data_IF_031199401881
#
_entry.id   IF_031199401881
#
_cell.length_a   1.000
_cell.length_b   1.000
_cell.length_c   1.000
_cell.angle_alpha   90.00
_cell.angle_beta   90.00
_cell.angle_gamma   90.00
#
_symmetry.space_group_name_H-M   'P 1'
#
loop_
_entity.id
_entity.type
_entity.pdbx_description
1 polymer ?
#
# COMPACT_ATOMS: atom_id res chain seq x y z
N UNK A 1 -4.49 -19.90 13.21
CA UNK A 1 -3.70 -18.68 14.45
C UNK A 1 -1.94 -17.79 13.68
N UNK A 2 -2.77 -17.16 12.85
CA UNK A 2 -1.62 -16.26 11.90
C UNK A 2 -2.24 -14.55 12.38
N UNK A 3 -0.90 -13.75 12.84
CA UNK A 3 -1.21 -12.64 12.40
C UNK A 3 -0.55 -12.05 11.03
N UNK A 4 -1.86 -11.40 10.54
CA UNK A 4 -1.26 -10.79 8.56
C UNK A 4 -1.59 -9.67 8.48
N UNK A 5 -0.31 -8.53 8.01
CA UNK A 5 -0.78 -7.61 7.51
C UNK A 5 -0.69 -7.50 6.13
N UNK A 6 -1.49 -6.77 5.49
CA UNK A 6 -1.10 -6.54 4.03
C UNK A 6 -1.42 -5.07 3.74
N UNK A 7 -0.31 -4.33 3.07
CA UNK A 7 -0.32 -2.80 3.03
C UNK A 7 -1.37 -2.60 2.25
N UNK A 8 -1.66 -0.87 1.57
CA UNK A 8 -2.44 -0.70 0.51
C UNK A 8 -1.90 -1.88 -0.99
N UNK A 9 -2.88 -2.30 -1.29
CA UNK A 9 -3.04 -2.95 -2.32
C UNK A 9 -3.51 -2.68 -3.95
N UNK A 10 -3.93 -2.57 -4.93
CA UNK A 10 -4.75 -1.58 -6.08
C UNK A 10 -5.85 -3.10 -6.04
N UNK A 11 -5.40 -4.19 -6.53
CA UNK A 11 -5.57 -5.77 -6.93
C UNK A 11 -6.33 -6.18 -5.46
N UNK A 12 -6.83 -7.20 -5.74
CA UNK A 12 -7.64 -8.02 -4.51
C UNK A 12 -6.59 -8.98 -3.63
N UNK A 13 -7.27 -8.90 -2.71
CA UNK A 13 -7.09 -9.69 -1.57
C UNK A 13 -7.71 -11.21 -1.66
N UNK A 14 -7.37 -12.61 -1.50
CA UNK A 14 -8.05 -13.72 -1.57
C UNK A 14 -7.59 -14.54 -0.43
N UNK A 15 -8.63 -14.38 0.71
CA UNK A 15 -8.36 -15.29 1.68
C UNK A 15 -8.98 -16.88 1.86
N UNK A 16 -8.09 -18.25 1.34
CA UNK A 16 -9.18 -19.23 1.56
C UNK A 16 -8.77 -19.78 2.16
N UNK A 17 -9.90 -20.68 2.85
CA UNK A 17 -9.45 -21.78 4.15
C UNK A 17 -8.32 -21.95 5.28
N UNK A 18 -8.75 -19.88 5.67
CA UNK A 18 -8.06 -19.33 7.06
C UNK A 18 -8.66 -19.90 8.10
N UNK A 19 -8.18 -19.77 9.54
CA UNK A 19 -8.41 -19.78 10.64
C UNK A 19 -7.98 -19.36 12.15
N UNK A 20 -8.57 -18.56 12.77
CA UNK A 20 -7.82 -18.17 14.01
C UNK A 20 -7.51 -17.22 13.84
N UNK A 21 -6.92 -16.79 12.29
CA UNK A 21 -6.22 -15.19 12.21
C UNK A 21 -6.57 -13.79 12.67
N UNK A 22 -5.37 -13.10 12.49
CA UNK A 22 -6.06 -11.80 13.20
C UNK A 22 -5.41 -10.86 11.53
N UNK A 23 -6.02 -10.21 10.98
CA UNK A 23 -5.66 -9.70 9.58
C UNK A 23 -5.70 -8.10 9.59
N UNK A 24 -4.88 -7.52 9.20
CA UNK A 24 -5.35 -5.81 8.78
C UNK A 24 -4.33 -5.85 7.46
N UNK A 25 -5.40 -5.31 6.44
CA UNK A 25 -5.30 -5.49 5.28
C UNK A 25 -6.05 -4.14 4.56
N UNK A 26 -5.61 -3.59 3.56
CA UNK A 26 -6.07 -2.35 2.19
C UNK A 26 -6.13 -3.22 1.10
N UNK A 27 -7.04 -3.15 0.55
CA UNK A 27 -7.38 -3.70 -1.16
C UNK A 27 -8.56 -2.73 -1.66
N UNK A 28 -8.58 -3.36 -3.08
CA UNK A 28 -9.72 -2.56 -3.60
C UNK A 28 -10.55 -3.77 -3.85
N UNK A 29 -10.66 -5.12 -3.51
CA UNK A 29 -11.66 -6.19 -2.87
C UNK A 29 -10.88 -6.70 -1.87
N UNK A 30 -11.66 -7.67 -0.85
CA UNK A 30 -11.17 -8.35 -0.12
C UNK A 30 -12.03 -9.60 0.04
N UNK A 31 -11.42 -10.43 -1.19
CA UNK A 31 -12.69 -12.12 -0.82
C UNK A 31 -12.29 -13.04 0.07
N UNK A 32 -13.24 -13.46 0.85
CA UNK A 32 -12.92 -14.71 1.80
C UNK A 32 -13.70 -15.90 1.71
N UNK A 33 -13.25 -17.07 1.92
CA UNK A 33 -13.79 -18.10 1.13
C UNK A 33 -13.32 -18.93 1.90
N UNK A 34 -14.23 -19.96 2.96
CA UNK A 34 -13.75 -20.64 3.78
C UNK A 34 -13.26 -20.47 5.05
N UNK A 35 -13.28 -18.75 5.23
CA UNK A 35 -12.85 -18.83 6.71
C UNK A 35 -13.56 -18.68 7.92
N UNK A 36 -12.88 -18.51 9.00
CA UNK A 36 -13.18 -19.32 10.18
C UNK A 36 -12.89 -18.07 11.65
N UNK A 37 -13.61 -17.69 12.61
CA UNK A 37 -13.10 -17.80 13.44
C UNK A 37 -12.15 -16.41 13.35
N UNK A 38 -11.91 -15.68 12.63
CA UNK A 38 -11.12 -14.72 12.28
C UNK A 38 -11.48 -13.17 12.85
N UNK A 39 -10.52 -12.57 12.86
CA UNK A 39 -10.51 -10.81 13.32
C UNK A 39 -9.87 -10.43 12.05
N UNK A 40 -10.75 -9.07 11.11
CA UNK A 40 -10.49 -8.50 10.58
C UNK A 40 -10.18 -7.26 10.71
N UNK A 41 -9.05 -6.54 10.08
CA UNK A 41 -9.12 -4.96 10.38
C UNK A 41 -9.14 -4.37 9.14
N UNK A 42 -9.77 -3.95 8.39
CA UNK A 42 -9.81 -3.55 6.86
C UNK A 42 -10.02 -2.21 6.59
N UNK A 43 -9.17 -1.60 5.31
CA UNK A 43 -9.54 -0.23 4.47
C UNK A 43 -10.17 -0.86 3.14
N UNK A 44 -11.39 -0.16 3.49
CA UNK A 44 -12.15 -0.77 2.32
C UNK A 44 -12.77 0.39 1.54
N UNK A 45 -12.34 0.34 0.41
CA UNK A 45 -12.19 1.61 -0.70
C UNK A 45 -13.54 2.26 -1.11
N UNK A 46 -14.55 1.01 -1.09
CA UNK A 46 -16.15 1.14 -1.72
C UNK A 46 -16.88 0.38 -0.82
N UNK A 47 -18.34 0.49 -0.81
CA UNK A 47 -19.13 -0.42 -0.13
C UNK A 47 -18.91 -2.26 -0.45
N UNK A 48 -18.39 -2.58 -1.82
CA UNK A 48 -18.42 -3.97 -2.30
C UNK A 48 -17.38 -3.94 -2.16
N UNK A 49 -16.27 -3.68 -1.50
CA UNK A 49 -14.65 -4.09 -1.52
C UNK A 49 -14.89 -5.19 -0.29
N UNK A 50 -15.66 -5.73 0.40
CA UNK A 50 -15.48 -6.37 1.43
C UNK A 50 -16.70 -7.54 0.72
N UNK A 51 -16.22 -8.84 0.64
CA UNK A 51 -17.09 -10.54 0.16
C UNK A 51 -16.46 -11.32 1.20
N UNK A 52 -17.79 -12.16 1.48
CA UNK A 52 -17.51 -13.52 2.07
C UNK A 52 -18.11 -14.27 1.58
N UNK A 53 -17.79 -15.70 1.55
CA UNK A 53 -18.84 -16.82 1.15
C UNK A 53 -17.99 -17.90 1.86
N UNK A 54 -19.23 -19.08 2.56
CA UNK A 54 -18.66 -19.94 3.12
C UNK A 54 -17.72 -20.19 4.07
N UNK A 55 -18.33 -18.64 5.01
CA UNK A 55 -17.27 -18.54 6.04
C UNK A 55 -17.96 -17.87 7.23
N UNK A 56 -17.53 -17.80 8.65
CA UNK A 56 -17.98 -17.63 10.02
C UNK A 56 -17.56 -17.49 11.04
N UNK A 57 -18.35 -16.48 11.82
CA UNK A 57 -17.87 -16.03 13.39
C UNK A 57 -16.52 -15.31 12.77
N UNK A 58 -16.75 -14.70 11.94
CA UNK A 58 -15.83 -13.23 11.50
C UNK A 58 -16.15 -12.15 12.02
N UNK A 59 -14.98 -11.11 12.30
CA UNK A 59 -14.95 -10.06 13.05
C UNK A 59 -14.47 -8.75 12.32
N UNK A 60 -15.18 -8.30 11.74
CA UNK A 60 -14.50 -6.88 11.02
C UNK A 60 -14.40 -5.63 11.84
N UNK A 61 -13.80 -4.50 11.79
CA UNK A 61 -12.86 -3.28 12.12
C UNK A 61 -12.23 -2.65 10.95
N UNK A 62 -12.50 -1.38 11.27
CA UNK A 62 -11.61 -0.45 10.56
C UNK A 62 -10.27 -0.83 10.43
N UNK A 63 -9.27 -0.10 9.29
CA UNK A 63 -7.64 -0.47 9.54
C UNK A 63 -7.12 0.20 11.01
N UNK A 64 -6.03 0.07 11.40
CA UNK A 64 -6.00 0.32 12.93
C UNK A 64 -4.04 0.00 12.99
N UNK A 65 -3.78 -0.13 11.82
CA UNK A 65 -2.62 -0.67 11.54
C UNK A 65 -1.59 0.61 11.20
N UNK A 66 -0.29 0.97 12.00
CA UNK A 66 0.64 2.29 11.61
C UNK A 66 1.80 1.96 11.45
N UNK A 67 2.90 1.79 10.52
CA UNK A 67 4.27 1.59 10.27
C UNK A 67 4.90 2.42 9.29
N UNK A 68 6.28 2.46 9.39
CA UNK A 68 6.95 3.40 8.59
C UNK A 68 7.00 3.37 6.86
N UNK A 69 5.98 4.35 6.13
CA UNK A 69 6.26 4.49 4.84
C UNK A 69 4.82 4.18 4.54
N UNK A 70 3.71 3.72 5.72
CA UNK A 70 2.35 3.78 5.17
C UNK A 70 2.07 4.73 4.63
N UNK A 71 1.91 5.68 4.87
CA UNK A 71 1.02 6.73 4.01
C UNK A 71 0.95 7.26 2.46
N UNK A 72 2.99 6.99 2.40
CA UNK A 72 3.24 7.10 1.18
C UNK A 72 2.44 5.51 0.35
N UNK A 73 2.99 4.39 0.92
CA UNK A 73 1.80 3.75 -0.07
C UNK A 73 0.30 3.69 -0.35
N UNK A 74 -0.24 4.36 0.78
CA UNK A 74 -2.22 5.15 0.80
C UNK A 74 -1.85 5.97 -0.50
N UNK A 75 -0.73 6.80 -0.39
CA UNK A 75 -0.88 8.01 -1.55
C UNK A 75 -1.03 7.27 -2.72
N UNK A 76 -0.18 6.16 -2.99
CA UNK A 76 0.18 6.05 -4.36
C UNK A 76 -0.57 4.78 -5.15
N UNK A 77 -1.32 4.45 -3.99
CA UNK A 77 -2.69 3.52 -4.03
C UNK A 77 -3.96 4.16 -4.23
N UNK A 78 -4.25 5.74 -4.09
CA UNK A 78 -4.91 6.79 -4.33
C UNK A 78 -6.27 6.62 -3.35
N UNK A 79 -5.89 6.13 -2.23
CA UNK A 79 -7.04 6.02 -1.10
C UNK A 79 -6.89 7.19 -0.42
N UNK A 80 -5.87 7.93 0.01
CA UNK A 80 -5.69 8.65 0.94
C UNK A 80 -5.60 10.37 0.42
N UNK A 81 -6.36 11.13 1.38
CA UNK A 81 -6.12 11.82 2.73
C UNK A 81 -7.82 11.28 3.17
N UNK A 82 -8.59 10.99 2.38
CA UNK A 82 -9.97 11.41 2.99
C UNK A 82 -10.94 10.53 2.76
N UNK A 83 -10.56 8.92 2.29
CA UNK A 83 -10.92 8.17 1.42
C UNK A 83 -11.86 7.55 2.71
N UNK A 84 -13.48 7.63 2.44
CA UNK A 84 -14.15 6.53 3.47
C UNK A 84 -14.14 4.94 3.67
N UNK A 85 -13.44 4.74 4.43
CA UNK A 85 -13.63 3.35 4.80
C UNK A 85 -15.12 2.39 4.81
N UNK A 86 -15.52 2.01 3.95
CA UNK A 86 -16.26 1.05 4.24
C UNK A 86 -16.31 -0.25 4.84
N UNK A 87 -15.56 -0.40 5.86
CA UNK A 87 -14.92 -1.50 6.70
C UNK A 87 -16.25 -2.22 7.45
N UNK A 88 -17.50 -1.79 7.11
CA UNK A 88 -18.80 -2.43 8.02
C UNK A 88 -20.14 -2.81 6.94
N UNK A 89 -19.65 -2.24 5.46
CA UNK A 89 -20.37 -2.96 4.35
C UNK A 89 -19.71 -4.39 3.85
N UNK A 90 -20.10 -5.19 4.71
CA UNK A 90 -20.32 -6.66 4.37
C UNK A 90 -20.99 -7.52 3.25
N UNK A 91 -20.39 -7.67 2.42
CA UNK A 91 -21.25 -8.58 1.15
C UNK A 91 -21.42 -10.36 1.81
N UNK A 92 -22.04 -11.04 2.10
CA UNK A 92 -22.22 -12.38 2.21
C UNK A 92 -23.05 -12.52 1.24
N UNK A 93 -22.01 -13.59 0.66
CA UNK A 93 -22.71 -14.67 -0.26
C UNK A 93 -23.61 -16.23 0.22
N UNK A 94 -23.02 -16.10 1.64
CA UNK A 94 -23.88 -17.34 2.09
C UNK A 94 -24.49 -16.70 3.43
N UNK A 95 -25.43 -16.60 3.41
CA UNK A 95 -25.88 -15.74 4.58
C UNK A 95 -26.78 -17.18 5.24
N UNK A 96 -26.75 -17.28 6.83
CA UNK A 96 -27.03 -17.83 7.48
C UNK A 96 -28.68 -18.67 7.41
N UNK A 97 -29.05 -19.63 7.34
CA UNK A 97 -30.26 -20.08 7.26
C UNK A 97 -31.17 -19.91 8.56
N UNK A 98 -32.24 -18.78 8.47
CA UNK A 98 -33.08 -18.73 9.38
C UNK A 98 -32.40 -16.83 10.01
N UNK A 99 -32.14 -16.36 9.02
CA UNK A 99 -31.22 -15.45 9.17
C UNK A 99 -30.25 -14.99 9.99
N UNK A 100 -29.70 -13.34 10.38
CA UNK A 100 -28.22 -13.27 10.98
C UNK A 100 -27.21 -12.85 10.13
N UNK A 101 -26.00 -13.36 11.25
CA UNK A 101 -24.67 -12.41 9.85
C UNK A 101 -23.65 -13.56 10.12
N UNK A 102 -23.20 -13.98 9.62
CA UNK A 102 -21.79 -14.65 9.78
C UNK A 102 -20.64 -13.98 10.39
N UNK A 103 -21.10 -12.50 10.31
CA UNK A 103 -19.82 -11.56 11.16
C UNK A 103 -20.33 -10.30 11.86
N UNK A 104 -19.72 -10.08 12.77
CA UNK A 104 -19.85 -8.86 13.86
C UNK A 104 -18.95 -8.01 13.47
N UNK A 105 -19.53 -6.45 14.14
CA UNK A 105 -18.28 -5.66 14.09
C UNK A 105 -17.18 -6.04 15.19
N UNK A 106 -15.93 -5.30 15.08
CA UNK A 106 -15.15 -5.73 16.02
C UNK A 106 -15.66 -4.58 16.99
N UNK A 107 -15.28 -4.68 18.82
CA UNK A 107 -15.97 -3.59 19.73
C UNK A 107 -14.96 -2.50 19.57
N UNK A 108 -15.14 -1.06 19.94
CA UNK A 108 -14.65 0.41 19.53
C UNK A 108 -13.80 -0.09 20.87
N UNK A 109 -12.47 -0.20 20.71
CA UNK A 109 -11.30 0.18 21.60
C UNK A 109 -10.60 1.45 21.67
N UNK A 110 -10.86 2.60 22.29
CA UNK A 110 -10.39 3.92 22.10
C UNK A 110 -9.28 3.91 22.82
N UNK A 111 -9.36 2.77 23.95
CA UNK A 111 -7.28 2.74 24.55
C UNK A 111 -6.94 2.29 24.07
N UNK A 112 -5.59 2.58 22.86
CA UNK A 112 -4.32 2.01 22.43
C UNK A 112 -5.38 1.97 20.81
N UNK A 113 -6.24 1.83 20.64
CA UNK A 113 -6.49 2.01 19.15
C UNK A 113 -6.04 1.77 17.67
N UNK A 114 -5.01 2.43 17.55
CA UNK A 114 -3.67 2.16 16.67
C UNK A 114 -2.54 1.43 17.26
N UNK A 115 -2.43 0.10 15.82
CA UNK A 115 -1.29 -0.77 16.46
C UNK A 115 -0.20 -0.50 15.60
N UNK A 116 1.12 0.63 16.33
CA UNK A 116 2.17 0.79 15.39
C UNK A 116 3.16 -0.52 15.78
N UNK A 117 3.43 -0.58 14.29
CA UNK A 117 4.83 -1.63 13.93
C UNK A 117 6.24 -1.56 13.88
N UNK A 118 6.91 -1.64 14.69
CA UNK A 118 8.44 -1.46 14.65
C UNK A 118 8.96 -2.79 13.99
N UNK A 119 9.32 -2.09 12.93
CA UNK A 119 9.95 -3.59 12.33
C UNK A 119 11.41 -3.09 11.46
N UNK A 120 12.07 -4.36 12.21
CA UNK A 120 13.65 -4.24 12.15
C UNK A 120 13.76 -5.25 11.24
N UNK A 121 14.46 -4.98 9.92
CA UNK A 121 15.11 -5.73 9.14
C UNK A 121 16.33 -6.62 9.48
N UNK A 122 16.08 -8.08 8.91
CA UNK A 122 17.42 -8.83 9.36
C UNK A 122 17.64 -9.60 8.20
N UNK A 123 18.51 -9.00 7.52
CA UNK A 123 19.04 -9.90 6.24
C UNK A 123 18.17 -9.79 5.11
N UNK A 124 18.46 -10.32 4.09
CA UNK A 124 17.05 -10.18 2.82
C UNK A 124 15.62 -11.16 3.20
N UNK A 125 15.99 -12.08 3.89
CA UNK A 125 14.21 -12.88 3.98
C UNK A 125 13.67 -12.75 5.51
N UNK A 126 14.14 -11.54 6.15
CA UNK A 126 13.84 -12.02 7.63
C UNK A 126 13.19 -10.39 8.34
N UNK A 127 13.19 -10.53 9.24
CA UNK A 127 12.94 -9.27 10.23
C UNK A 127 12.02 -9.65 11.52
N UNK A 128 12.69 -8.83 12.47
CA UNK A 128 11.23 -8.65 13.24
C UNK A 128 10.45 -7.56 13.76
N UNK A 129 9.21 -8.06 13.99
CA UNK A 129 7.82 -7.04 13.96
C UNK A 129 7.44 -7.18 15.54
N UNK A 130 7.32 -5.74 16.09
CA UNK A 130 6.99 -5.39 16.96
C UNK A 130 5.59 -5.11 16.85
N UNK A 131 4.62 -5.40 17.87
CA UNK A 131 3.32 -4.60 17.66
C UNK A 131 3.00 -3.69 18.94
N UNK A 132 3.01 -2.66 19.19
CA UNK A 132 2.19 -1.50 19.99
C UNK A 132 1.21 -0.87 20.18
N UNK A 133 0.09 -1.00 20.57
CA UNK A 133 -1.08 -0.19 21.31
C UNK A 133 -0.83 1.22 21.70
N UNK A 134 -0.74 1.96 20.69
CA UNK A 134 -0.75 3.36 20.99
C UNK A 134 -2.23 4.54 20.74
N UNK A 135 -1.99 5.99 21.23
CA UNK A 135 -2.79 6.49 20.99
C UNK A 135 -2.29 7.80 20.13
N UNK A 136 -0.84 7.66 19.84
CA UNK A 136 -0.19 9.05 19.29
C UNK A 136 0.81 8.04 18.78
N UNK A 137 1.09 8.66 17.44
CA UNK A 137 2.51 8.11 16.83
C UNK A 137 3.62 8.38 17.89
N UNK A 138 4.76 6.84 18.21
CA UNK A 138 6.04 7.02 19.14
C UNK A 138 6.97 6.93 18.00
N UNK A 139 7.11 6.65 16.42
CA UNK A 139 7.75 6.35 15.70
C UNK A 139 7.36 7.33 14.24
N UNK A 140 8.47 8.01 14.24
CA UNK A 140 8.81 8.99 13.23
C UNK A 140 8.33 8.29 11.71
N UNK A 141 7.23 8.86 11.02
CA UNK A 141 6.75 8.23 9.94
C UNK A 141 5.57 7.09 9.97
N UNK A 142 5.64 6.57 11.09
CA UNK A 142 3.91 5.63 11.53
C UNK A 142 3.00 6.48 11.20
N UNK A 143 2.53 7.53 10.82
CA UNK A 143 1.18 7.91 10.73
C UNK A 143 0.26 6.99 10.09
N UNK A 144 -0.80 6.83 10.43
CA UNK A 144 -1.57 6.71 10.14
C UNK A 144 -2.82 7.21 9.07
N UNK A 145 -2.75 7.30 7.79
CA UNK A 145 -3.85 8.36 6.92
C UNK A 145 -5.25 8.21 6.67
N UNK A 146 -5.14 6.79 7.45
CA UNK A 146 -6.98 6.41 7.73
C UNK A 146 -7.68 7.10 8.91
N UNK A 147 -8.43 7.73 8.98
CA UNK A 147 -9.30 8.10 9.85
C UNK A 147 -10.16 7.18 10.87
N UNK A 148 -10.07 7.10 12.16
CA UNK A 148 -11.06 6.10 13.19
C UNK A 148 -12.01 6.40 12.63
N UNK A 149 -13.46 5.68 12.93
CA UNK A 149 -14.61 5.46 12.69
C UNK A 149 -15.29 6.93 13.72
N UNK A 150 -14.36 7.80 14.64
CA UNK A 150 -14.94 8.89 15.21
C UNK A 150 -14.20 10.26 14.56
N UNK A 151 -13.18 9.99 13.88
CA UNK A 151 -12.80 11.23 13.22
C UNK A 151 -11.73 11.20 13.81
N UNK A 152 -11.47 10.59 14.43
CA UNK A 152 -9.33 10.59 15.11
C UNK A 152 -9.08 10.17 14.03
N UNK A 153 -7.75 10.48 14.37
CA UNK A 153 -6.53 11.11 13.08
C UNK A 153 -5.43 10.65 14.04
N UNK A 154 -4.84 9.40 13.48
CA UNK A 154 -2.99 9.01 13.79
C UNK A 154 -2.09 10.08 13.56
N UNK A 155 -2.16 11.14 14.00
CA UNK A 155 -1.12 12.05 13.49
C UNK A 155 0.19 12.60 14.75
N UNK A 156 1.21 12.81 14.34
CA UNK A 156 2.12 13.09 15.17
C UNK A 156 1.84 14.78 14.94
N UNK A 157 2.26 15.53 16.44
CA UNK A 157 2.73 16.80 16.40
C UNK A 157 3.87 17.09 15.26
N UNK A 158 4.74 16.91 15.22
CA UNK A 158 5.74 17.04 13.93
C UNK A 158 5.40 16.69 12.25
N UNK A 159 4.58 15.74 12.40
CA UNK A 159 3.74 15.58 10.89
C UNK A 159 2.19 15.80 10.61
N UNK A 160 1.24 16.08 9.08
CA UNK A 160 0.27 16.48 8.78
C UNK A 160 0.00 15.68 8.03
N UNK A 161 -1.03 14.34 7.91
CA UNK A 161 -1.12 13.60 6.87
C UNK A 161 -1.45 13.96 5.29
N UNK A 162 -2.28 15.50 5.56
CA UNK A 162 -2.75 16.26 4.61
C UNK A 162 -1.69 17.08 4.37
N UNK A 163 -0.71 17.61 4.55
CA UNK A 163 0.72 18.09 3.97
C UNK A 163 1.56 17.04 3.52
N UNK A 164 1.51 15.72 3.18
CA UNK A 164 2.58 14.96 3.08
C UNK A 164 1.62 13.88 1.83
N UNK A 165 0.78 14.06 2.06
CA UNK A 165 -0.35 14.18 0.72
C UNK A 165 0.05 14.41 -0.50
N UNK A 166 0.05 15.93 0.23
CA UNK A 166 0.46 17.11 -1.03
C UNK A 166 2.08 16.73 -1.68
N UNK A 167 2.50 16.88 -0.62
CA UNK A 167 4.14 16.56 -0.90
C UNK A 167 3.87 15.16 -2.19
N UNK A 168 3.15 13.83 -2.17
CA UNK A 168 2.85 12.88 -3.04
C UNK A 168 2.43 13.37 -3.95
N UNK A 169 1.48 14.02 -3.99
CA UNK A 169 0.64 14.47 -5.31
C UNK A 169 1.72 15.46 -6.17
N UNK A 170 2.58 16.39 -5.40
CA UNK A 170 3.17 17.32 -6.19
C UNK A 170 4.52 16.39 -7.00
N UNK A 171 4.88 15.42 -6.03
CA UNK A 171 6.05 14.28 -6.67
C UNK A 171 5.63 13.56 -7.48
N UNK A 172 4.33 12.89 -7.58
CA UNK A 172 3.80 12.13 -9.02
C UNK A 172 4.29 12.74 -10.27
N UNK A 173 2.83 13.91 -10.22
CA UNK A 173 3.00 15.35 -11.07
C UNK A 173 4.33 15.60 -11.68
N UNK A 174 5.77 15.63 -10.74
CA UNK A 174 6.87 16.14 -11.23
C UNK A 174 7.64 14.84 -12.03
N UNK A 175 6.94 13.31 -11.65
CA UNK A 175 7.33 12.47 -12.48
C UNK A 175 6.72 12.05 -13.68
N UNK A 176 5.76 12.65 -13.83
CA UNK A 176 4.88 12.27 -14.73
C UNK A 176 5.08 13.05 -16.17
N UNK A 177 5.24 14.52 -15.46
CA UNK A 177 6.04 16.11 -16.40
C UNK A 177 7.74 15.32 -16.48
N UNK A 178 8.38 14.33 -16.37
CA UNK A 178 9.25 14.20 -16.16
C UNK A 178 9.43 13.19 -17.37
N UNK A 179 8.70 12.16 -17.32
CA UNK A 179 8.30 11.22 -18.54
C UNK A 179 7.95 11.30 -19.42
N UNK A 180 6.91 12.50 -19.65
CA UNK A 180 6.47 13.47 -20.57
C UNK A 180 7.54 14.19 -21.51
N UNK A 181 8.76 14.34 -21.43
CA UNK A 181 9.87 15.29 -21.55
C UNK A 181 10.29 14.46 -22.43
N UNK A 182 10.33 12.78 -22.26
CA UNK A 182 11.42 12.24 -23.22
C UNK A 182 11.34 12.65 -24.42
N UNK A 183 12.11 13.03 -25.29
CA UNK A 183 12.15 12.50 -26.89
C UNK A 183 12.10 11.58 -27.50
N UNK A 184 10.86 10.93 -28.48
CA UNK A 184 10.62 10.25 -29.03
C UNK A 184 11.71 10.12 -30.12
N UNK A 185 12.37 9.65 -29.82
CA UNK A 185 13.56 8.58 -31.16
C UNK A 185 12.81 7.97 -32.19
N UNK A 186 12.06 8.33 -33.47
CA UNK A 186 11.72 7.83 -34.48
C UNK A 186 12.68 6.76 -34.94
N UNK A 187 12.65 5.42 -35.37
CA UNK A 187 13.68 4.59 -35.99
C UNK A 187 13.11 4.44 -37.17
N UNK A 188 13.01 5.19 -38.07
CA UNK A 188 13.17 4.98 -39.69
C UNK A 188 14.18 4.39 -40.14
N UNK A 189 14.22 2.91 -40.60
CA UNK A 189 14.78 2.41 -41.08
C UNK A 189 14.52 2.22 -42.81
N UNK A 190 15.42 2.52 -43.39
CA UNK A 190 15.26 2.63 -44.65
C UNK A 190 16.63 2.33 -45.21
N UNK A 191 17.26 1.08 -45.58
CA UNK A 191 18.52 0.76 -46.47
C UNK A 191 19.10 1.51 -47.95
N UNK A 192 20.63 1.76 -48.09
CA UNK A 192 20.60 2.93 -48.82
C UNK A 192 20.82 2.18 -50.36
N UNK A 193 20.56 3.14 -51.07
CA UNK A 193 21.57 2.81 -52.50
C UNK A 193 22.29 4.09 -52.93
N UNK A 194 23.78 4.20 -53.84
CA UNK A 194 24.82 4.81 -54.34
C UNK A 194 24.60 5.90 -54.59
N UNK A 195 25.83 6.65 -54.72
CA UNK A 195 26.35 7.16 -55.45
C UNK A 195 26.91 8.67 -55.18
N UNK A 196 28.05 8.88 -55.55
CA UNK A 196 29.29 10.05 -55.47
C UNK A 196 29.62 11.15 -54.93
N UNK A 197 30.52 11.58 -54.20
CA UNK A 197 31.77 12.61 -54.76
C UNK A 197 31.40 13.68 -54.03
N UNK A 198 32.49 14.62 -53.17
CA UNK A 198 32.81 16.34 -53.19
C UNK A 198 32.66 16.87 -52.60
N UNK A 199 33.97 17.43 -51.48
CA UNK A 199 34.92 18.60 -51.22
C UNK A 199 33.57 19.95 -50.35
N UNK A 200 34.57 19.98 -49.55
CA UNK A 200 34.33 21.62 -49.28
C UNK A 200 34.80 21.30 -47.29
N UNK A 201 35.55 22.36 -46.87
CA UNK A 201 36.08 22.45 -45.39
C UNK A 201 35.51 23.52 -44.80
N UNK A 202 35.57 23.33 -43.77
CA UNK A 202 36.06 24.64 -42.66
C UNK A 202 34.78 25.58 -41.99
N UNK A 203 34.64 25.33 -40.45
CA UNK A 203 34.41 26.71 -39.92
C UNK A 203 33.86 26.32 -38.28
N UNK A 204 33.94 26.00 -37.58
CA UNK A 204 35.28 26.41 -36.51
C UNK A 204 34.20 27.00 -35.62
N UNK A 205 34.93 27.12 -34.35
CA UNK A 205 34.75 27.71 -33.14
C UNK A 205 33.25 27.36 -31.97
N UNK A 206 33.76 26.10 -31.11
CA UNK A 206 34.24 26.47 -29.78
C UNK A 206 33.33 27.48 -29.07
N UNK A 207 32.73 26.49 -27.63
CA UNK A 207 32.71 27.29 -26.59
C UNK A 207 31.98 25.74 -25.22
N UNK A 208 32.67 25.16 -24.47
CA UNK A 208 33.22 25.70 -23.43
C UNK A 208 32.98 24.54 -22.41
N UNK A 209 34.44 24.02 -21.86
CA UNK A 209 34.09 23.20 -20.74
C UNK A 209 34.55 24.02 -19.40
N UNK A 210 33.52 23.67 -18.61
CA UNK A 210 32.99 24.13 -16.99
C UNK A 210 31.67 23.75 -16.31
N UNK A 211 31.91 22.97 -15.64
CA UNK A 211 30.78 22.90 -14.45
C UNK A 211 29.79 22.31 -14.42
N UNK A 212 29.96 20.72 -13.89
CA UNK A 212 29.36 19.89 -12.87
C UNK A 212 29.82 18.64 -12.37
N UNK A 213 30.78 18.41 -11.99
CA UNK A 213 30.97 17.54 -10.93
C UNK A 213 30.73 18.03 -9.83
N UNK A 214 29.11 17.54 -9.91
CA UNK A 214 28.37 16.84 -8.06
C UNK A 214 27.11 17.04 -8.47
N UNK A 215 26.85 15.98 -8.89
CA UNK A 215 25.42 14.85 -8.62
C UNK A 215 25.69 13.60 -8.22
N UNK A 216 26.46 13.68 -7.32
CA UNK A 216 26.16 12.20 -6.12
C UNK A 216 25.15 12.61 -5.13
N UNK A 217 23.69 13.04 -5.82
CA UNK A 217 22.59 13.52 -5.16
C UNK A 217 22.73 11.58 -4.46
N UNK A 218 22.45 11.87 -3.19
CA UNK A 218 21.83 10.35 -2.35
C UNK A 218 20.75 10.19 -3.54
N UNK A 219 20.40 8.93 -3.89
CA UNK A 219 19.03 9.11 -4.53
C UNK A 219 18.07 8.63 -3.42
N UNK A 220 17.22 9.18 -3.49
CA UNK A 220 16.03 9.30 -2.62
C UNK A 220 15.85 8.60 -2.50
N UNK A 221 15.28 7.80 -1.44
CA UNK A 221 14.20 6.49 -1.10
C UNK A 221 13.66 5.85 -1.74
N UNK A 222 13.56 5.26 -2.49
CA UNK A 222 12.69 4.58 -3.44
C UNK A 222 11.17 3.98 -2.96
N UNK A 223 10.33 5.01 -3.70
CA UNK A 223 9.07 4.77 -2.94
C UNK A 223 8.62 3.62 -2.22
N UNK A 224 8.23 3.50 -1.66
CA UNK A 224 8.10 1.68 -0.87
C UNK A 224 6.69 1.46 -1.81
N UNK A 225 7.18 0.24 -2.38
CA UNK A 225 6.15 -0.63 -3.22
C UNK A 225 4.71 -0.81 -2.91
N UNK A 226 3.86 -0.97 -3.79
CA UNK A 226 2.66 -0.96 -3.45
C UNK A 226 2.21 -1.97 -4.68
N UNK A 227 1.68 -2.78 -4.27
CA UNK A 227 1.38 -4.04 -5.08
C UNK A 227 -0.13 -3.95 -5.80
N UNK A 228 0.13 -3.96 -6.98
CA UNK A 228 -0.61 -3.94 -8.10
C UNK A 228 -1.76 -5.18 -8.76
N UNK A 229 -0.52 -6.87 -8.08
CA UNK A 229 -0.78 -7.65 -7.87
C UNK A 229 -2.23 -8.53 -7.25
N UNK A 230 -3.00 -9.25 -7.29
CA UNK A 230 -3.74 -10.12 -6.47
C UNK A 230 -2.67 -11.17 -5.56
N UNK A 231 -3.32 -10.46 -4.05
CA UNK A 231 -2.79 -11.28 -3.41
C UNK A 231 -3.49 -12.73 -3.00
N UNK A 232 -3.09 -13.94 -3.28
CA UNK A 232 -3.76 -15.22 -2.37
C UNK A 232 -3.12 -15.49 -1.41
N UNK A 233 -4.18 -15.84 -0.41
CA UNK A 233 -3.45 -16.04 1.32
C UNK A 233 -4.28 -17.55 1.31
N UNK A 234 -3.34 -18.73 1.52
CA UNK A 234 -4.14 -20.22 1.60
C UNK A 234 -3.83 -20.36 3.36
N UNK A 235 -4.71 -21.01 3.75
CA UNK A 235 -4.31 -21.81 5.18
C UNK A 235 -3.27 -22.71 4.74
N UNK A 236 -2.64 -23.72 5.57
CA UNK A 236 -1.91 -24.63 5.13
C UNK A 236 -2.12 -26.27 6.12
N UNK A 237 -2.80 -25.66 7.15
CA UNK A 237 -3.53 -26.62 8.27
C UNK A 237 -1.97 -26.37 9.86
N UNK A 238 -0.90 -25.87 9.09
CA UNK A 238 -0.10 -25.77 10.49
C UNK A 238 0.12 -24.54 10.98
N UNK A 239 0.11 -24.63 12.20
CA UNK A 239 -0.15 -22.69 13.01
C UNK A 239 1.42 -22.28 12.69
N UNK A 240 1.29 -21.29 11.97
CA UNK A 240 2.20 -20.18 11.94
C UNK A 240 1.92 -18.93 12.14
N UNK A 241 2.76 -19.35 13.14
CA UNK A 241 2.51 -17.13 14.09
C UNK A 241 3.43 -16.37 13.58
N UNK A 242 3.40 -16.31 11.97
CA UNK A 242 4.33 -14.98 11.26
C UNK A 242 3.40 -13.45 11.11
N UNK A 243 4.16 -12.72 11.29
CA UNK A 243 3.64 -11.55 10.81
C UNK A 243 4.19 -11.35 9.33
N UNK A 244 3.39 -11.73 8.45
CA UNK A 244 4.04 -11.39 6.55
C UNK A 244 3.68 -9.86 6.56
N UNK A 245 4.31 -8.66 6.41
CA UNK A 245 4.19 -7.61 5.65
C UNK A 245 3.92 -7.90 3.98
N UNK A 246 2.87 -7.92 3.38
CA UNK A 246 3.30 -7.86 2.07
C UNK A 246 3.02 -6.70 1.51
N UNK A 247 4.31 -5.52 0.68
CA UNK A 247 4.22 -4.61 0.14
C UNK A 247 3.83 -4.69 -1.23
#
# INVERSE_FOLDING_TARGET
DCRVVVGPCVGSLLFFDCSGCTVTSAAKQTRLRDVSNCTLRVFAPTKDSVVIETSKNLRFGGWDVAYPGLAAQFAHAKWAPNASNFCDAIFDFSPPVGGGRNWSPVGVDTAGRWCELAITAEGLTGGTVTESRVQMPTLQGCECPCAAPDGTVFEAPWYSSSAASTKAVEAEAAETAAKAAAPATSTSAAAPSAAHVASGGLFSRAIGWLGSWMRRGSKAPEPPAVSTSDIQIQGAGKQTTAVCIVS
#
